data_IF_164177932408
#
_entry.id   IF_164177932408
#
_cell.length_a   1.000
_cell.length_b   1.000
_cell.length_c   1.000
_cell.angle_alpha   90.00
_cell.angle_beta   90.00
_cell.angle_gamma   90.00
#
_symmetry.space_group_name_H-M   'P 1'
#
loop_
_entity.id
_entity.type
_entity.pdbx_description
1 polymer ?
#
# COMPACT_ATOMS: atom_id res chain seq x y z
N UNK A 1 33.67 -27.24 -18.82
CA UNK A 1 33.15 -25.81 -18.90
C UNK A 1 32.39 -25.55 -20.11
N UNK A 2 31.31 -25.13 -19.68
CA UNK A 2 30.29 -24.43 -20.67
C UNK A 2 29.70 -22.90 -19.60
N UNK A 3 30.06 -22.20 -19.50
CA UNK A 3 29.39 -20.77 -19.01
C UNK A 3 28.10 -20.62 -19.47
N UNK A 4 27.03 -20.48 -18.62
CA UNK A 4 25.98 -19.67 -19.49
C UNK A 4 26.04 -18.33 -18.51
N UNK A 5 25.66 -17.38 -19.44
CA UNK A 5 25.85 -15.66 -19.65
C UNK A 5 24.42 -15.60 -18.56
N UNK A 6 24.65 -15.11 -17.50
CA UNK A 6 23.43 -14.53 -16.94
C UNK A 6 22.91 -13.26 -17.33
N UNK A 7 21.38 -13.08 -18.42
CA UNK A 7 20.75 -12.26 -18.82
C UNK A 7 19.89 -11.43 -17.40
N UNK A 8 20.69 -10.91 -17.11
CA UNK A 8 20.01 -10.14 -15.96
C UNK A 8 18.85 -9.00 -17.13
N UNK A 9 17.50 -8.59 -16.89
CA UNK A 9 16.70 -8.05 -17.34
C UNK A 9 15.02 -8.10 -16.77
N UNK A 10 15.08 -8.71 -16.32
CA UNK A 10 13.55 -9.54 -15.83
C UNK A 10 12.24 -9.13 -14.68
N UNK A 11 13.49 -9.03 -13.33
CA UNK A 11 13.04 -8.82 -11.91
C UNK A 11 12.06 -8.04 -11.62
N UNK A 12 12.14 -6.59 -12.26
CA UNK A 12 10.61 -5.81 -12.10
C UNK A 12 9.93 -5.75 -12.29
N UNK A 13 9.80 -6.79 -13.37
CA UNK A 13 8.31 -6.88 -14.30
C UNK A 13 7.68 -7.91 -13.61
N UNK A 14 8.15 -9.08 -12.99
CA UNK A 14 7.39 -10.09 -12.31
C UNK A 14 7.15 -9.81 -10.98
N UNK A 15 7.62 -8.69 -10.42
CA UNK A 15 7.69 -7.87 -8.90
C UNK A 15 6.15 -7.46 -9.43
N UNK A 16 5.54 -6.49 -10.33
CA UNK A 16 4.43 -5.44 -10.58
C UNK A 16 3.26 -6.43 -11.35
N UNK A 17 3.52 -7.83 -12.11
CA UNK A 17 2.70 -8.87 -12.21
C UNK A 17 2.19 -9.53 -11.14
N UNK A 18 3.20 -9.98 -10.02
CA UNK A 18 2.66 -9.97 -8.42
C UNK A 18 1.81 -9.64 -7.79
N UNK A 19 1.81 -8.23 -7.72
CA UNK A 19 1.43 -7.40 -7.20
C UNK A 19 -0.30 -7.65 -7.65
N UNK A 20 -0.45 -7.70 -8.93
CA UNK A 20 -1.98 -7.17 -10.06
C UNK A 20 -2.30 -8.27 -9.59
N UNK A 21 -2.04 -9.71 -9.72
CA UNK A 21 -2.92 -10.96 -9.90
C UNK A 21 -3.38 -11.92 -8.77
N UNK A 22 -3.33 -11.42 -7.45
CA UNK A 22 -2.90 -12.29 -6.50
C UNK A 22 -3.40 -11.90 -4.66
N UNK A 23 -5.01 -11.40 -4.77
CA UNK A 23 -5.90 -10.86 -3.99
C UNK A 23 -6.60 -11.55 -3.26
N UNK A 24 -7.88 -12.12 -4.12
CA UNK A 24 -9.28 -12.59 -3.86
C UNK A 24 -9.46 -13.55 -3.51
N UNK A 25 -8.14 -14.48 -2.77
CA UNK A 25 -8.14 -15.55 -1.87
C UNK A 25 -7.15 -15.13 -0.15
N UNK A 26 -7.64 -15.19 0.46
CA UNK A 26 -6.96 -15.00 1.82
C UNK A 26 -6.70 -16.40 2.47
N UNK A 27 -6.00 -17.19 1.38
CA UNK A 27 -5.39 -18.42 1.44
C UNK A 27 -4.44 -18.15 2.49
N UNK A 28 -3.28 -19.24 3.51
CA UNK A 28 -2.22 -19.46 4.30
C UNK A 28 -0.76 -18.44 2.98
N UNK A 29 -1.15 -18.82 1.54
CA UNK A 29 -0.38 -19.19 0.64
C UNK A 29 0.21 -17.34 0.21
N UNK A 30 -1.18 -16.76 0.23
CA UNK A 30 -1.11 -15.57 -0.39
C UNK A 30 -0.50 -14.33 1.34
N UNK A 31 -0.65 -14.83 2.03
CA UNK A 31 -0.07 -13.95 3.23
C UNK A 31 1.39 -14.20 3.53
N UNK A 32 1.78 -15.39 3.37
CA UNK A 32 3.22 -15.69 3.03
C UNK A 32 3.96 -14.75 2.05
N UNK A 33 3.34 -15.20 1.09
CA UNK A 33 4.11 -13.92 -0.20
C UNK A 33 3.90 -12.92 0.89
N UNK A 34 2.91 -12.30 0.87
CA UNK A 34 2.99 -11.02 1.45
C UNK A 34 4.46 -10.59 1.94
N UNK A 35 4.45 -11.84 3.24
CA UNK A 35 5.74 -11.83 4.08
C UNK A 35 7.05 -11.50 3.47
N UNK A 36 7.02 -12.33 2.36
CA UNK A 36 8.27 -12.54 1.37
C UNK A 36 8.85 -11.06 0.53
N UNK A 37 7.66 -10.37 0.22
CA UNK A 37 7.50 -9.21 -0.68
C UNK A 37 8.11 -8.38 0.62
N UNK A 38 7.84 -7.79 1.59
CA UNK A 38 8.12 -7.60 2.90
C UNK A 38 9.70 -7.64 3.08
N UNK A 39 9.94 -8.62 3.17
CA UNK A 39 11.20 -8.90 3.22
C UNK A 39 12.17 -8.86 2.27
N UNK A 40 11.60 -8.84 1.38
CA UNK A 40 12.49 -8.49 0.38
C UNK A 40 12.58 -6.72 0.10
N UNK A 41 11.77 -6.36 0.95
CA UNK A 41 11.77 -5.07 0.91
C UNK A 41 10.83 -4.32 -0.57
N UNK A 42 10.37 -2.99 -0.89
CA UNK A 42 9.62 -2.61 -1.86
C UNK A 42 10.90 -1.65 -2.21
N UNK A 43 10.81 -1.68 -3.78
CA UNK A 43 12.10 -1.13 -3.98
C UNK A 43 11.15 0.71 -4.22
N UNK A 44 11.83 1.87 -3.95
CA UNK A 44 11.13 3.04 -4.58
C UNK A 44 10.21 3.45 -5.28
N UNK A 45 10.67 2.91 -6.87
CA UNK A 45 10.29 3.04 -7.87
C UNK A 45 8.82 2.24 -7.79
N UNK A 46 8.50 1.14 -7.22
CA UNK A 46 7.33 0.16 -6.74
C UNK A 46 6.92 1.23 -6.28
N UNK A 47 6.94 1.77 -4.77
CA UNK A 47 6.36 2.59 -4.16
C UNK A 47 5.68 3.69 -4.99
N UNK A 48 6.72 4.87 -5.95
CA UNK A 48 6.27 5.84 -6.47
C UNK A 48 5.04 5.23 -7.78
N UNK A 49 4.99 4.42 -7.99
CA UNK A 49 3.59 3.85 -8.68
C UNK A 49 2.43 3.62 -7.91
N UNK A 50 2.51 3.57 -6.78
CA UNK A 50 1.21 2.93 -5.73
C UNK A 50 1.04 4.14 -5.56
N UNK A 51 2.08 5.25 -5.07
CA UNK A 51 2.14 6.91 -4.37
C UNK A 51 0.96 7.73 -5.20
N UNK A 52 1.47 7.34 -6.08
CA UNK A 52 0.49 8.19 -7.48
C UNK A 52 -0.88 7.92 -7.88
N UNK A 53 -1.75 6.73 -7.12
CA UNK A 53 -2.92 6.72 -6.93
C UNK A 53 -3.14 7.25 -5.80
N UNK A 54 -2.83 7.86 -5.22
CA UNK A 54 -3.49 8.49 -4.13
C UNK A 54 -2.95 10.10 -4.16
N UNK A 55 -4.21 10.96 -3.39
CA UNK A 55 -3.59 12.46 -3.69
C UNK A 55 -2.69 13.03 -2.20
N UNK A 56 -1.66 12.15 -2.38
CA UNK A 56 -1.20 12.51 -0.78
C UNK A 56 0.21 13.15 -1.26
N UNK A 57 0.42 14.06 -0.57
CA UNK A 57 2.43 14.50 -0.57
C UNK A 57 3.33 13.79 -0.46
N UNK A 58 4.23 13.27 -1.00
CA UNK A 58 5.20 12.67 -0.33
C UNK A 58 5.79 13.16 0.94
N UNK A 59 5.43 14.68 1.38
CA UNK A 59 5.60 14.21 3.43
C UNK A 59 4.26 13.63 3.93
N UNK A 60 3.38 13.53 3.44
CA UNK A 60 2.76 12.62 4.21
C UNK A 60 2.81 11.08 3.80
N UNK A 61 3.32 10.74 3.08
CA UNK A 61 3.88 9.27 2.56
C UNK A 61 5.57 9.22 3.92
N UNK A 62 5.97 10.38 3.97
CA UNK A 62 6.93 10.00 5.00
C UNK A 62 6.27 10.03 6.70
N UNK A 63 5.27 10.56 6.58
CA UNK A 63 4.68 10.51 8.19
C UNK A 63 3.78 9.30 7.99
N UNK A 64 3.06 8.48 7.07
CA UNK A 64 2.75 7.29 7.12
C UNK A 64 3.65 6.13 7.14
N UNK A 65 4.66 6.24 7.07
CA UNK A 65 5.91 5.49 7.04
C UNK A 65 6.71 5.48 8.32
N UNK A 66 6.59 6.35 9.01
CA UNK A 66 6.90 7.08 10.06
C UNK A 66 9.08 7.11 10.35
N UNK A 67 8.86 8.07 8.43
CA UNK A 67 10.50 8.04 8.15
C UNK A 67 10.85 10.22 7.96
N UNK A 68 11.89 10.22 7.53
CA UNK A 68 11.79 11.70 7.76
C UNK A 68 11.65 11.54 6.28
N UNK A 69 11.36 13.27 5.69
CA UNK A 69 10.83 13.39 4.27
C UNK A 69 12.64 13.36 3.67
N UNK A 70 13.34 13.84 4.35
CA UNK A 70 14.78 13.91 4.00
C UNK A 70 15.34 12.20 3.61
N UNK A 71 14.78 11.35 4.28
CA UNK A 71 14.83 9.62 4.25
C UNK A 71 14.23 9.43 3.22
N UNK A 72 13.19 9.55 3.06
CA UNK A 72 12.21 9.32 1.87
C UNK A 72 12.76 10.21 0.40
N UNK A 73 13.22 11.18 0.42
CA UNK A 73 13.96 11.94 -0.97
C UNK A 73 15.49 11.34 -0.86
N UNK A 74 16.31 10.60 -0.17
CA UNK A 74 17.08 9.58 -0.11
C UNK A 74 16.86 8.48 -1.12
N UNK A 75 15.70 7.81 -0.31
CA UNK A 75 15.25 6.30 -0.96
C UNK A 75 15.20 6.91 -2.71
N UNK A 76 14.40 7.78 -2.62
CA UNK A 76 14.15 8.56 -3.84
C UNK A 76 15.65 8.48 -4.86
N UNK A 77 16.29 9.01 -4.58
CA UNK A 77 17.65 9.22 -5.30
C UNK A 77 18.83 8.23 -5.39
N UNK A 78 18.73 7.62 -4.82
CA UNK A 78 19.15 6.17 -4.73
C UNK A 78 18.93 5.12 -5.79
N UNK A 79 17.30 5.09 -5.80
CA UNK A 79 16.81 3.53 -5.56
C UNK A 79 16.46 2.86 -5.11
N UNK A 80 16.37 3.15 -3.65
CA UNK A 80 16.92 2.20 -2.39
C UNK A 80 15.36 1.52 -2.34
N UNK A 81 15.37 -0.03 -1.84
CA UNK A 81 14.43 -0.52 -1.15
C UNK A 81 14.22 0.20 0.20
N UNK A 82 12.82 0.40 0.25
CA UNK A 82 11.81 0.37 2.24
C UNK A 82 13.09 -1.04 2.63
N UNK A 83 12.66 -0.45 4.01
CA UNK A 83 13.04 -1.54 5.49
C UNK A 83 11.60 -2.48 5.66
N UNK A 84 11.67 -3.40 5.91
CA UNK A 84 10.47 -4.56 5.87
C UNK A 84 9.38 -3.69 7.09
N UNK A 85 9.17 -3.16 7.61
CA UNK A 85 7.99 -2.28 8.34
C UNK A 85 7.50 -1.30 7.19
N UNK A 86 8.48 -0.44 6.63
CA UNK A 86 7.71 0.83 5.54
C UNK A 86 7.39 -0.63 4.92
N UNK A 87 7.93 -1.24 4.32
CA UNK A 87 7.55 -2.31 2.86
C UNK A 87 5.82 -2.92 3.46
N UNK A 88 5.96 -3.22 4.55
CA UNK A 88 4.54 -3.97 5.31
C UNK A 88 3.77 -2.86 5.29
N UNK A 89 3.50 -1.73 5.69
CA UNK A 89 3.07 -0.68 5.55
C UNK A 89 2.51 0.10 4.25
N UNK A 90 3.62 -0.07 3.80
CA UNK A 90 3.16 0.43 2.00
C UNK A 90 1.93 -0.57 1.28
N UNK A 91 2.49 -2.58 1.85
CA UNK A 91 1.48 -3.28 1.41
C UNK A 91 0.38 -2.88 2.26
N UNK A 92 0.17 -2.75 3.25
CA UNK A 92 -1.24 -2.68 4.21
C UNK A 92 -2.23 -1.27 3.69
N UNK A 93 -1.33 -0.47 3.15
CA UNK A 93 -2.18 0.44 2.21
C UNK A 93 -2.95 0.81 0.64
N UNK A 94 -1.65 -0.19 -0.07
CA UNK A 94 -2.55 -1.16 -0.96
C UNK A 94 -3.53 -1.73 -1.09
N UNK A 95 -3.62 -2.96 -0.06
CA UNK A 95 -4.71 -3.54 0.32
C UNK A 95 -5.62 -2.55 0.56
N UNK A 96 -5.82 -1.51 1.65
CA UNK A 96 -6.95 -1.09 1.65
C UNK A 96 -7.21 -0.21 0.41
N UNK A 97 -6.40 0.30 -0.19
CA UNK A 97 -6.54 0.87 -1.22
C UNK A 97 -7.52 -0.26 -2.81
N UNK A 98 -7.08 -0.96 -2.65
CA UNK A 98 -7.78 -2.25 -3.51
C UNK A 98 -9.37 -2.99 -3.29
N UNK A 99 -9.59 -2.98 -1.98
CA UNK A 99 -10.65 -3.36 -1.01
C UNK A 99 -11.51 -1.87 -0.75
N UNK A 100 -10.88 -0.74 -0.95
CA UNK A 100 -11.90 0.45 -1.12
C UNK A 100 -12.17 0.61 -3.02
N UNK A 101 -11.97 0.31 -3.40
CA UNK A 101 -12.66 0.30 -5.16
C UNK A 101 -13.20 -0.61 -4.95
N UNK A 102 -13.10 -2.06 -4.98
CA UNK A 102 -14.14 -2.86 -4.48
C UNK A 102 -15.24 -2.22 -3.80
N UNK A 103 -15.40 -1.49 -2.78
CA UNK A 103 -16.37 -1.30 -1.90
C UNK A 103 -16.98 -0.36 -2.71
N UNK A 104 -15.94 0.90 -3.19
CA UNK A 104 -16.77 2.14 -4.20
C UNK A 104 -17.19 1.94 -4.59
N UNK A 105 -16.64 0.66 -5.97
CA UNK A 105 -16.90 0.22 -7.58
C UNK A 105 -16.06 1.52 -7.99
N UNK A 106 -15.49 2.31 -7.75
CA UNK A 106 -14.45 3.36 -8.36
C UNK A 106 -12.90 3.86 -7.29
N UNK A 107 -11.59 3.62 -7.92
CA UNK A 107 -10.96 4.35 -7.37
C UNK A 107 -11.36 6.21 -6.56
N UNK A 108 -12.02 6.47 -7.46
CA UNK A 108 -12.00 8.25 -6.93
C UNK A 108 -13.03 7.94 -6.11
N UNK A 109 -14.41 7.19 -5.75
CA UNK A 109 -15.12 7.28 -4.37
C UNK A 109 -14.64 6.58 -3.53
N UNK A 110 -13.65 5.84 -3.48
CA UNK A 110 -12.61 5.53 -2.26
C UNK A 110 -12.00 6.78 -2.11
N UNK A 111 -10.98 7.38 -3.00
CA UNK A 111 -9.91 8.92 -2.76
C UNK A 111 -11.00 9.65 -1.89
N UNK A 112 -12.16 10.27 -2.43
CA UNK A 112 -12.75 11.02 -2.23
C UNK A 112 -13.15 10.83 -0.79
N UNK A 113 -13.64 9.40 -0.18
CA UNK A 113 -13.87 8.99 0.90
C UNK A 113 -12.69 9.04 2.22
N UNK A 114 -11.74 9.15 1.38
CA UNK A 114 -10.27 8.87 2.21
C UNK A 114 -10.06 10.35 2.86
N UNK A 115 -10.62 11.09 2.12
CA UNK A 115 -10.30 12.83 2.44
C UNK A 115 -11.18 13.65 2.94
N UNK A 116 -12.58 12.71 3.36
CA UNK A 116 -14.19 12.96 3.84
C UNK A 116 -13.53 13.00 5.34
N UNK A 117 -13.94 13.55 5.95
CA UNK A 117 -14.32 13.71 7.45
C UNK A 117 -15.20 12.59 7.55
N UNK A 118 -15.05 11.70 8.57
CA UNK A 118 -16.20 10.95 8.76
C UNK A 118 -16.51 10.58 10.44
N UNK A 119 -17.77 11.06 10.54
CA UNK A 119 -18.28 10.96 11.86
C UNK A 119 -18.11 9.89 12.55
N UNK A 120 -18.01 8.93 11.66
CA UNK A 120 -17.84 7.30 12.52
C UNK A 120 -16.34 7.38 12.96
N UNK A 121 -15.63 7.50 12.50
CA UNK A 121 -14.12 7.62 12.98
C UNK A 121 -13.95 8.98 13.91
N UNK A 122 -14.78 9.49 14.23
CA UNK A 122 -14.41 10.90 15.46
C UNK A 122 -14.61 12.05 14.56
N UNK A 123 -14.88 12.28 13.44
CA UNK A 123 -14.67 13.36 12.73
C UNK A 123 -13.05 13.63 11.94
N UNK A 124 -12.86 12.62 12.01
CA UNK A 124 -11.07 12.73 11.42
C UNK A 124 -10.90 12.15 10.39
N UNK A 125 -10.12 12.32 9.20
CA UNK A 125 -10.24 12.48 7.93
C UNK A 125 -9.68 10.55 8.16
N UNK A 126 -10.17 9.02 7.33
CA UNK A 126 -9.48 8.20 7.02
C UNK A 126 -7.81 8.66 6.90
N UNK A 127 -7.53 9.51 5.84
CA UNK A 127 -5.92 9.16 5.68
C UNK A 127 -5.20 9.43 6.52
N UNK A 128 -5.80 10.33 7.64
CA UNK A 128 -5.14 10.38 8.98
C UNK A 128 -4.50 9.07 9.80
N UNK A 129 -5.44 8.61 9.77
CA UNK A 129 -5.13 7.04 10.11
C UNK A 129 -4.14 6.05 9.66
N UNK A 130 -3.95 6.34 8.78
CA UNK A 130 -3.15 5.62 7.16
C UNK A 130 -1.51 5.32 7.80
N UNK A 131 -1.28 6.25 8.96
CA UNK A 131 0.05 5.76 9.95
C UNK A 131 0.06 5.05 10.59
N UNK A 132 -1.19 4.15 11.37
CA UNK A 132 -0.79 3.64 12.54
C UNK A 132 -1.56 1.84 11.53
N UNK A 133 -1.02 1.05 12.09
CA UNK A 133 -1.22 -0.22 12.09
C UNK A 133 -2.76 -0.56 12.09
N UNK A 134 -3.48 -0.18 13.17
CA UNK A 134 -4.51 -0.13 13.89
C UNK A 134 -5.82 0.31 13.30
N UNK A 135 -5.24 2.00 12.65
CA UNK A 135 -5.92 2.62 11.77
C UNK A 135 -6.31 2.32 10.59
N UNK A 136 -5.23 1.68 10.11
CA UNK A 136 -5.52 1.14 8.78
C UNK A 136 -6.71 -0.30 9.00
N UNK A 137 -6.78 -0.97 10.47
CA UNK A 137 -7.15 -2.35 10.50
C UNK A 137 -8.81 -1.37 10.77
N UNK A 138 -9.14 -0.39 11.43
CA UNK A 138 -10.64 0.30 11.80
C UNK A 138 -10.70 0.82 10.25
N UNK A 139 -10.22 1.53 9.40
CA UNK A 139 -10.64 1.02 8.08
C UNK A 139 -11.21 0.48 7.63
N UNK A 140 -10.30 -0.67 7.37
CA UNK A 140 -10.68 -1.91 6.37
C UNK A 140 -12.09 -2.62 7.07
N UNK A 141 -12.12 -2.26 8.52
CA UNK A 141 -13.77 -2.07 9.44
C UNK A 141 -14.92 -1.45 8.90
N UNK A 142 -14.35 -0.61 8.69
CA UNK A 142 -15.30 0.15 8.15
C UNK A 142 -15.74 0.54 6.59
N UNK A 143 -14.65 -0.22 5.67
CA UNK A 143 -15.13 -0.37 4.60
C UNK A 143 -16.23 -1.91 4.35
N UNK A 144 -15.58 -2.19 5.53
CA UNK A 144 -16.69 -3.70 5.49
C UNK A 144 -18.15 -3.45 5.83
N UNK A 145 -18.57 -2.36 6.29
CA UNK A 145 -19.27 -2.07 7.29
C UNK A 145 -20.39 -0.83 5.57
N UNK A 146 -18.99 -0.27 5.23
CA UNK A 146 -20.36 0.48 4.13
C UNK A 146 -20.46 -0.26 2.89
N UNK A 147 -19.52 -1.75 2.72
CA UNK A 147 -20.63 -2.52 1.50
C UNK A 147 -21.85 -3.37 2.03
N UNK A 148 -21.53 -3.72 3.04
CA UNK A 148 -23.09 -4.17 3.81
C UNK A 148 -24.05 -3.55 3.91
N UNK A 149 -24.08 -2.00 3.70
CA UNK A 149 -25.08 -0.86 3.36
C UNK A 149 -25.29 -0.28 5.26
N UNK A 150 -24.26 -0.58 5.98
CA UNK A 150 -24.31 -0.22 7.49
C UNK A 150 -23.73 1.54 7.37
N UNK A 151 -24.47 2.00 7.36
CA UNK A 151 -24.46 3.50 7.34
C UNK A 151 -24.20 3.68 8.59
N UNK A 152 -23.00 4.31 8.95
CA UNK A 152 -22.43 4.75 10.26
C UNK A 152 -22.95 6.61 10.41
#
# INVERSE_FOLDING_TARGET
>A
MKKYKVLDSQSGIVQEAALAYGYQDFDDAGVFRLIDIAQKGISFKIFDNLAKKFPFSMQDWADFLHISGKTLSRYQKEDKSFDVLQSEKILQIEMLYQRGEEVFGSADGFLIWLQTENVALGKSKPQDLLGSGFGISLLMDELTRIEHGVLA
#
